data_IF_940621154598
#
_entry.id   IF_940621154598
#
_cell.length_a   1.000
_cell.length_b   1.000
_cell.length_c   1.000
_cell.angle_alpha   90.00
_cell.angle_beta   90.00
_cell.angle_gamma   90.00
#
_symmetry.space_group_name_H-M   'P 1'
#
loop_
_entity.id
_entity.type
_entity.pdbx_description
1 polymer ?
#
# COMPACT_ATOMS: atom_id res chain seq x y z
N UNK A 1 -20.28 1.60 4.14
CA UNK A 1 -20.32 0.23 3.57
C UNK A 1 -21.88 0.23 3.23
N UNK A 2 -22.90 0.20 4.18
CA UNK A 2 -24.05 0.06 3.90
C UNK A 2 -24.76 0.80 2.53
N UNK A 3 -24.60 2.02 2.72
CA UNK A 3 -25.56 3.12 1.90
C UNK A 3 -25.00 2.55 0.64
N UNK A 4 -23.86 2.49 0.13
CA UNK A 4 -23.23 2.14 -1.47
C UNK A 4 -24.10 0.67 -1.90
N UNK A 5 -24.15 -0.57 -0.62
CA UNK A 5 -24.68 -1.60 -1.19
C UNK A 5 -26.14 -1.41 -1.49
N UNK A 6 -26.99 -0.56 -0.54
CA UNK A 6 -28.69 0.43 -1.02
C UNK A 6 -28.28 0.76 -2.22
N UNK A 7 -28.07 1.81 -1.89
CA UNK A 7 -28.08 2.61 -3.71
C UNK A 7 -27.58 1.43 -4.84
N UNK A 8 -26.22 0.39 -5.08
CA UNK A 8 -26.56 -0.56 -6.20
C UNK A 8 -27.38 -1.94 -5.54
N UNK A 9 -28.23 -1.78 -5.60
CA UNK A 9 -29.52 -2.91 -5.46
C UNK A 9 -30.06 -3.34 -6.71
N UNK A 10 -30.73 -2.57 -7.33
CA UNK A 10 -31.32 -2.52 -8.16
C UNK A 10 -29.89 -3.26 -9.63
N UNK A 11 -29.18 -2.59 -9.21
CA UNK A 11 -28.24 -3.56 -10.43
C UNK A 11 -27.80 -4.76 -10.30
N UNK A 12 -27.77 -4.81 -8.82
CA UNK A 12 -27.16 -6.43 -8.57
C UNK A 12 -28.14 -7.53 -9.04
N UNK A 13 -29.67 -6.83 -8.41
CA UNK A 13 -30.69 -7.95 -8.55
C UNK A 13 -31.17 -7.92 -10.55
N UNK A 14 -30.69 -6.68 -11.57
CA UNK A 14 -30.77 -6.79 -12.45
C UNK A 14 -29.61 -7.85 -13.00
N UNK A 15 -28.33 -8.26 -12.75
CA UNK A 15 -27.73 -8.74 -13.51
C UNK A 15 -27.91 -10.76 -13.54
N UNK A 16 -29.03 -11.02 -12.52
CA UNK A 16 -29.25 -12.19 -12.36
C UNK A 16 -28.27 -13.22 -12.31
N UNK A 17 -27.01 -13.06 -11.94
CA UNK A 17 -25.74 -13.71 -11.54
C UNK A 17 -26.14 -13.92 -10.24
N UNK A 18 -26.08 -15.24 -9.70
CA UNK A 18 -26.03 -15.56 -8.19
C UNK A 18 -24.94 -15.93 -7.71
N UNK A 19 -24.11 -16.00 -8.61
CA UNK A 19 -22.53 -16.27 -7.97
C UNK A 19 -21.85 -15.22 -8.05
N UNK A 20 -22.42 -13.64 -8.55
CA UNK A 20 -21.17 -12.96 -8.83
C UNK A 20 -21.74 -11.68 -7.16
N UNK A 21 -20.76 -11.74 -6.25
CA UNK A 21 -21.23 -11.13 -4.58
C UNK A 21 -20.12 -10.13 -4.38
N UNK A 22 -19.48 -9.36 -5.97
CA UNK A 22 -18.50 -8.36 -5.88
C UNK A 22 -18.95 -7.52 -5.31
N UNK A 23 -18.49 -6.36 -4.70
CA UNK A 23 -18.67 -5.26 -4.14
C UNK A 23 -18.73 -4.09 -5.22
N UNK A 24 -17.67 -4.11 -6.00
CA UNK A 24 -17.62 -3.09 -6.94
C UNK A 24 -18.19 -3.17 -8.44
N UNK A 25 -18.97 -2.25 -8.35
CA UNK A 25 -19.59 -2.01 -10.05
C UNK A 25 -19.21 -1.53 -10.97
N UNK A 26 -19.16 -1.64 -12.25
CA UNK A 26 -18.90 -0.86 -13.40
C UNK A 26 -19.89 0.50 -12.97
N UNK A 27 -19.36 1.71 -13.59
CA UNK A 27 -20.05 2.48 -14.09
C UNK A 27 -20.83 2.62 -15.01
N UNK A 28 -20.55 2.13 -16.55
CA UNK A 28 -21.65 1.98 -17.55
C UNK A 28 -22.32 0.87 -17.84
N UNK A 29 -23.17 0.77 -17.89
CA UNK A 29 -24.37 -0.47 -18.20
C UNK A 29 -23.60 -1.40 -18.44
N UNK A 30 -23.73 -2.40 -18.37
CA UNK A 30 -24.93 -2.96 -17.89
C UNK A 30 -24.29 -3.29 -16.63
N UNK A 31 -23.45 -2.17 -15.98
CA UNK A 31 -23.04 -2.33 -14.56
C UNK A 31 -22.70 -3.82 -13.60
N UNK A 32 -21.51 -4.31 -14.79
CA UNK A 32 -21.12 -5.18 -14.09
C UNK A 32 -20.27 -5.47 -12.95
N UNK A 33 -19.76 -6.37 -12.21
CA UNK A 33 -19.00 -6.17 -11.19
C UNK A 33 -17.65 -5.92 -12.11
N UNK A 34 -16.57 -4.85 -11.71
CA UNK A 34 -15.15 -4.61 -11.92
C UNK A 34 -13.97 -5.69 -12.02
N UNK A 35 -13.42 -5.78 -12.78
CA UNK A 35 -12.22 -6.22 -12.60
C UNK A 35 -11.03 -5.59 -11.78
N UNK A 36 -9.83 -7.01 -11.34
CA UNK A 36 -8.83 -5.79 -9.92
C UNK A 36 -8.12 -4.51 -11.33
N UNK A 37 -7.81 -4.87 -12.03
CA UNK A 37 -7.35 -3.99 -13.38
C UNK A 37 -8.52 -2.60 -13.48
N UNK A 38 -9.35 -2.34 -13.17
CA UNK A 38 -10.66 -1.36 -13.08
C UNK A 38 -9.92 -0.68 -12.00
N UNK A 39 -10.19 -1.32 -10.43
CA UNK A 39 -9.70 -0.80 -9.83
C UNK A 39 -8.85 -0.21 -9.25
N UNK A 40 -7.86 -0.53 -9.76
CA UNK A 40 -6.45 -0.58 -10.08
C UNK A 40 -5.94 0.82 -10.76
N UNK A 41 -6.67 0.96 -11.80
CA UNK A 41 -6.72 2.34 -12.61
C UNK A 41 -7.42 3.27 -11.45
N UNK A 42 -8.94 3.04 -10.80
CA UNK A 42 -9.57 4.20 -10.13
C UNK A 42 -8.38 4.55 -9.07
N UNK A 43 -7.42 3.65 -8.40
CA UNK A 43 -6.67 4.31 -7.37
C UNK A 43 -5.49 4.73 -8.30
N UNK A 44 -4.83 4.75 -9.14
CA UNK A 44 -4.38 5.23 -9.97
C UNK A 44 -4.68 7.24 -10.12
N UNK A 45 -5.49 7.07 -10.83
CA UNK A 45 -6.27 7.89 -10.72
C UNK A 45 -6.53 9.01 -9.47
N UNK A 46 -6.69 8.38 -8.53
CA UNK A 46 -7.00 9.27 -7.06
C UNK A 46 -5.18 9.49 -7.04
N UNK A 47 -4.28 9.03 -7.09
CA UNK A 47 -3.30 9.03 -6.54
C UNK A 47 -2.32 10.38 -7.60
N UNK A 48 -2.73 10.13 -9.09
CA UNK A 48 -2.64 11.36 -9.59
C UNK A 48 -3.30 12.68 -9.66
N UNK A 49 -4.42 12.62 -8.85
CA UNK A 49 -5.06 13.60 -8.55
C UNK A 49 -4.55 14.42 -7.02
N UNK A 50 -3.95 13.64 -5.99
CA UNK A 50 -3.18 13.84 -5.03
C UNK A 50 -1.46 14.42 -5.30
N UNK A 51 -1.62 14.63 -6.62
CA UNK A 51 0.00 14.79 -6.79
C UNK A 51 1.37 13.66 -7.14
N UNK A 52 1.06 12.78 -7.19
CA UNK A 52 1.93 11.53 -6.54
C UNK A 52 2.18 11.38 -8.46
N UNK A 53 3.94 11.00 -8.54
CA UNK A 53 3.86 10.74 -9.95
C UNK A 53 3.44 8.92 -10.18
N UNK A 54 2.70 8.48 -10.83
CA UNK A 54 2.22 7.28 -11.13
C UNK A 54 2.50 6.32 -11.89
N UNK A 55 3.88 7.16 -12.75
CA UNK A 55 4.61 6.35 -13.47
C UNK A 55 5.25 5.74 -12.57
N UNK A 56 6.24 6.17 -11.56
CA UNK A 56 6.84 5.39 -10.05
C UNK A 56 5.92 4.48 -9.44
N UNK A 57 4.56 4.90 -8.60
CA UNK A 57 3.74 5.04 -7.87
C UNK A 57 2.46 3.94 -8.55
N UNK A 58 2.14 2.81 -8.30
CA UNK A 58 1.42 1.98 -8.27
C UNK A 58 -0.08 1.88 -7.29
N UNK A 59 -1.32 1.19 -7.87
CA UNK A 59 -2.20 0.73 -6.85
C UNK A 59 -1.50 -0.17 -5.85
N UNK A 60 -0.20 -1.02 -6.20
CA UNK A 60 0.56 -1.77 -5.24
C UNK A 60 1.16 -1.12 -4.40
N UNK A 61 1.69 0.50 -4.94
CA UNK A 61 2.37 1.17 -4.04
C UNK A 61 1.76 2.01 -2.68
N UNK A 62 0.60 1.90 -2.55
CA UNK A 62 -0.04 2.13 -1.78
C UNK A 62 -0.47 0.51 -0.83
N UNK A 63 -0.59 -0.39 -1.45
CA UNK A 63 -0.26 -1.79 -0.15
C UNK A 63 0.69 -1.49 0.59
N UNK A 64 2.17 -0.89 0.08
CA UNK A 64 3.48 -0.84 0.24
C UNK A 64 3.52 -0.03 1.40
N UNK A 65 3.21 1.26 0.94
CA UNK A 65 3.19 2.68 2.28
C UNK A 65 2.30 2.35 3.52
N UNK A 66 1.05 1.30 3.12
CA UNK A 66 0.28 0.98 4.49
C UNK A 66 0.83 0.16 5.16
N UNK A 67 1.43 -0.98 4.74
CA UNK A 67 2.27 -2.01 5.57
C UNK A 67 3.63 -1.71 6.07
N UNK A 68 4.13 -0.68 5.64
CA UNK A 68 5.39 0.13 5.74
C UNK A 68 5.18 1.47 7.29
N UNK A 69 4.12 1.89 6.79
CA UNK A 69 3.27 2.67 7.98
C UNK A 69 2.90 1.82 9.24
N UNK A 70 2.39 0.96 8.80
CA UNK A 70 2.24 0.34 10.53
C UNK A 70 3.19 -0.19 10.80
N UNK A 71 4.16 -0.83 10.18
CA UNK A 71 5.28 -1.45 10.81
C UNK A 71 6.22 0.05 11.92
N UNK A 72 6.08 0.90 11.24
CA UNK A 72 7.05 2.43 11.21
C UNK A 72 5.82 2.59 12.82
N UNK A 73 4.95 2.86 13.00
CA UNK A 73 4.23 2.41 14.43
C UNK A 73 4.02 1.99 15.48
N UNK A 74 5.03 1.04 15.27
CA UNK A 74 5.47 -1.03 15.92
C UNK A 74 4.46 -1.76 16.43
N UNK A 75 3.54 -1.91 14.96
CA UNK A 75 2.48 -2.91 14.87
C UNK A 75 3.42 -4.00 14.76
N UNK A 76 2.60 -5.44 15.70
CA UNK A 76 3.65 -6.84 15.52
C UNK A 76 3.38 -7.04 13.67
N UNK A 77 4.73 -7.63 13.64
CA UNK A 77 4.86 -8.56 12.39
C UNK A 77 3.40 -9.19 12.14
N UNK A 78 3.35 -10.60 13.29
CA UNK A 78 2.23 -11.24 12.41
C UNK A 78 0.59 -10.76 12.58
N UNK A 79 0.39 -9.24 12.98
CA UNK A 79 -0.74 -9.12 12.67
C UNK A 79 -0.57 -7.47 11.29
N UNK A 80 0.90 -7.67 10.64
CA UNK A 80 0.80 -6.80 9.46
C UNK A 80 0.76 -8.03 8.57
N UNK A 81 1.23 -9.33 9.03
CA UNK A 81 0.99 -10.39 7.75
C UNK A 81 0.02 -10.41 7.83
N UNK A 82 -0.61 -10.99 8.72
CA UNK A 82 -2.44 -10.87 8.68
C UNK A 82 -2.99 -10.24 7.88
N UNK A 83 -2.93 -8.95 8.41
CA UNK A 83 -3.69 -7.89 7.38
C UNK A 83 -3.21 -7.36 5.80
N UNK A 84 -2.09 -8.21 5.57
CA UNK A 84 -1.80 -8.20 4.24
C UNK A 84 -2.01 -9.54 3.37
N UNK A 85 -1.95 -10.30 4.28
CA UNK A 85 -2.34 -11.70 3.73
C UNK A 85 -1.14 -12.73 3.13
N UNK A 86 -0.44 -12.54 3.89
CA UNK A 86 0.96 -13.00 3.89
C UNK A 86 1.07 -14.19 4.91
N UNK A 87 2.03 -15.55 4.98
CA UNK A 87 2.62 -15.91 5.16
C UNK A 87 3.56 -15.46 6.27
N UNK A 88 3.27 -15.81 7.63
CA UNK A 88 4.37 -15.60 8.77
C UNK A 88 5.88 -15.40 8.41
N UNK A 89 5.85 -16.58 7.14
CA UNK A 89 7.77 -17.31 7.09
C UNK A 89 7.84 -16.14 6.00
N UNK A 90 6.91 -15.01 5.25
CA UNK A 90 7.48 -14.41 4.19
C UNK A 90 8.60 -13.40 4.31
N UNK A 91 9.75 -13.57 3.51
CA UNK A 91 10.68 -12.63 3.56
C UNK A 91 10.34 -11.13 3.29
N UNK A 92 9.21 -11.20 2.34
CA UNK A 92 8.53 -10.17 2.03
C UNK A 92 9.18 -8.57 2.79
N UNK A 93 8.42 -8.78 3.76
CA UNK A 93 8.29 -7.67 4.92
C UNK A 93 9.53 -7.14 4.84
N UNK A 94 10.40 -8.11 5.49
CA UNK A 94 12.10 -7.78 5.35
C UNK A 94 13.23 -7.31 4.04
N UNK A 95 12.86 -7.74 2.78
CA UNK A 95 13.06 -7.27 1.43
C UNK A 95 12.83 -6.20 1.15
N UNK A 96 11.20 -6.13 0.72
CA UNK A 96 10.71 -5.11 0.05
C UNK A 96 10.40 -3.81 1.21
N UNK A 97 10.41 -4.04 2.36
CA UNK A 97 9.73 -2.70 3.67
C UNK A 97 10.11 -2.56 4.41
N UNK A 98 10.91 -3.11 4.93
CA UNK A 98 11.60 -2.32 5.36
C UNK A 98 13.00 -2.27 5.50
N UNK A 99 12.94 -0.96 4.84
CA UNK A 99 13.96 0.23 4.40
C UNK A 99 14.00 1.03 5.53
N UNK A 100 15.51 1.31 5.82
CA UNK A 100 14.94 2.87 6.41
C UNK A 100 14.64 4.31 5.10
N UNK A 101 13.89 4.85 6.13
CA UNK A 101 14.24 6.37 5.30
C UNK A 101 15.19 6.90 5.67
N UNK A 102 16.42 7.03 4.66
CA UNK A 102 17.59 7.48 5.30
C UNK A 102 17.32 8.91 4.80
N UNK A 103 17.51 9.54 6.35
CA UNK A 103 17.63 10.94 6.08
C UNK A 103 19.22 11.52 5.68
N UNK A 104 18.72 12.06 4.59
CA UNK A 104 19.94 12.17 3.43
C UNK A 104 20.92 12.78 4.48
N UNK A 105 21.64 12.22 5.20
CA UNK A 105 23.13 13.45 5.47
C UNK A 105 23.47 12.31 6.65
N UNK A 106 22.68 11.29 7.46
CA UNK A 106 23.11 10.91 8.67
C UNK A 106 24.17 9.50 8.51
N UNK A 107 24.43 9.34 7.09
CA UNK A 107 25.68 8.57 6.96
C UNK A 107 26.89 9.37 7.10
N UNK A 108 26.67 10.10 5.78
CA UNK A 108 27.87 11.44 5.83
C UNK A 108 28.25 11.96 6.85
N UNK A 109 27.01 12.24 7.68
CA UNK A 109 27.39 13.12 9.35
C UNK A 109 28.28 12.34 10.05
N UNK A 110 27.60 11.06 10.68
CA UNK A 110 28.58 9.47 11.29
C UNK A 110 29.65 9.66 10.91
N UNK A 111 29.91 9.52 9.53
CA UNK A 111 31.75 9.62 8.75
C UNK A 111 32.12 10.64 9.19
N UNK A 112 31.38 12.22 9.39
CA UNK A 112 32.56 13.28 8.89
C UNK A 112 32.52 13.68 10.61
N UNK A 113 32.01 13.22 11.81
CA UNK A 113 32.02 13.30 13.33
C UNK A 113 33.15 12.01 14.26
N UNK A 114 33.49 11.53 12.95
CA UNK A 114 34.59 10.12 13.77
C UNK A 114 36.09 10.69 13.72
N UNK A 115 36.04 11.98 13.40
CA UNK A 115 37.81 12.15 13.47
C UNK A 115 38.53 13.57 14.40
N UNK A 116 37.47 13.61 15.57
CA UNK A 116 38.20 14.23 16.60
C UNK A 116 38.60 14.36 18.10
N UNK A 117 39.26 13.31 17.93
CA UNK A 117 40.45 12.90 19.46
C UNK A 117 41.03 11.73 19.42
N UNK A 118 42.29 11.86 19.31
CA UNK A 118 43.18 10.99 19.34
C UNK A 118 44.68 11.35 19.07
N UNK A 119 45.02 12.62 20.28
CA UNK A 119 45.92 13.02 20.05
C UNK A 119 46.62 11.79 20.52
N UNK A 120 47.87 10.65 20.21
CA UNK A 120 48.70 9.78 20.50
C UNK A 120 50.16 10.69 20.52
N UNK A 121 50.76 11.42 21.47
CA UNK A 121 52.08 11.85 21.49
C UNK A 121 53.08 10.85 22.34
N UNK A 122 54.21 10.19 21.85
CA UNK A 122 54.65 9.46 21.86
C UNK A 122 55.32 9.15 23.42
#
# INVERSE_FOLDING_TARGET
MKLYLQMTENFRRALSDPDNSQLFLCIAQPHRPISGATLGRWVKDVLKSAGIDVLQFSAYSTRHAAVSAAARRGLSLDTIFAAAGWSKKSNMFRQVYNRPLTATGDFAAAILSGNSANNFSP
#
